data_IF_426218276995
#
_entry.id   IF_426218276995
#
_cell.length_a   1.000
_cell.length_b   1.000
_cell.length_c   1.000
_cell.angle_alpha   90.00
_cell.angle_beta   90.00
_cell.angle_gamma   90.00
#
_symmetry.space_group_name_H-M   'P 1'
#
loop_
_entity.id
_entity.type
_entity.pdbx_description
1 polymer ?
#
# COMPACT_ATOMS: atom_id res chain seq x y z
N UNK A 1 10.24 -12.86 3.62
CA UNK A 1 9.71 -13.36 2.31
C UNK A 1 10.28 -14.17 1.55
N UNK A 2 11.46 -14.57 2.00
CA UNK A 2 12.15 -15.58 1.26
C UNK A 2 11.66 -16.82 1.09
N UNK A 3 11.09 -17.30 2.19
CA UNK A 3 10.18 -18.47 1.97
C UNK A 3 9.57 -18.50 1.50
N UNK A 4 8.55 -17.30 0.87
CA UNK A 4 6.95 -17.34 1.13
C UNK A 4 7.43 -17.46 -0.85
N UNK A 5 8.41 -16.74 -1.25
CA UNK A 5 8.93 -16.70 -2.87
C UNK A 5 9.76 -18.05 -3.01
N UNK A 6 10.58 -18.90 -2.33
CA UNK A 6 10.68 -20.00 -2.64
C UNK A 6 9.26 -21.31 -3.09
N UNK A 7 8.56 -21.40 -2.00
CA UNK A 7 7.44 -21.86 -1.77
C UNK A 7 6.55 -21.58 -2.97
N UNK A 8 6.39 -20.30 -3.54
CA UNK A 8 5.96 -20.09 -4.70
C UNK A 8 6.33 -20.31 -6.14
N UNK A 9 7.95 -20.81 -6.19
CA UNK A 9 8.37 -20.87 -7.28
C UNK A 9 8.49 -22.73 -7.24
N UNK A 10 8.76 -23.31 -6.20
CA UNK A 10 9.38 -24.41 -6.07
C UNK A 10 7.79 -25.75 -5.65
N UNK A 11 6.87 -25.01 -5.11
CA UNK A 11 5.72 -25.41 -4.52
C UNK A 11 5.94 -26.03 -3.11
N UNK A 12 4.73 -25.98 -2.35
CA UNK A 12 4.34 -26.51 -1.25
C UNK A 12 4.25 -28.62 -1.18
N UNK A 13 5.19 -29.17 -0.41
CA UNK A 13 4.93 -30.88 -0.89
C UNK A 13 4.24 -30.87 0.36
N UNK A 14 2.86 -31.82 0.27
CA UNK A 14 2.34 -31.98 1.37
C UNK A 14 1.84 -33.56 1.41
N UNK A 15 2.43 -33.72 2.21
CA UNK A 15 1.57 -35.73 2.45
C UNK A 15 0.05 -35.76 2.68
N UNK A 16 -0.68 -36.21 2.05
CA UNK A 16 -1.63 -36.47 2.71
C UNK A 16 -1.96 -38.17 2.88
N UNK A 17 -2.22 -38.39 4.22
CA UNK A 17 -1.84 -39.75 4.91
C UNK A 17 -3.47 -40.33 4.55
N UNK A 18 -4.52 -39.70 4.37
CA UNK A 18 -6.26 -40.15 4.04
C UNK A 18 -6.45 -40.93 2.82
N UNK A 19 -5.19 -40.36 2.14
CA UNK A 19 -5.28 -40.87 0.48
C UNK A 19 -4.02 -41.64 0.12
N UNK A 20 -3.06 -41.69 1.17
CA UNK A 20 -1.83 -42.15 0.96
C UNK A 20 -0.90 -41.29 -0.12
N UNK A 21 -0.90 -40.30 -0.34
CA UNK A 21 -0.36 -39.22 -1.99
C UNK A 21 0.59 -38.13 -0.66
N UNK A 22 1.19 -37.86 -2.17
CA UNK A 22 2.14 -36.48 -1.95
C UNK A 22 1.23 -35.51 -3.14
N UNK A 23 1.24 -34.57 -2.67
CA UNK A 23 0.68 -33.44 -3.55
C UNK A 23 1.28 -31.99 -3.38
N UNK A 24 1.24 -30.97 -4.70
CA UNK A 24 2.07 -29.75 -4.30
C UNK A 24 0.94 -28.74 -4.12
N UNK A 25 1.41 -27.90 -3.43
CA UNK A 25 0.13 -26.74 -2.53
C UNK A 25 1.05 -25.68 -4.00
N UNK A 26 0.36 -25.10 -4.28
CA UNK A 26 1.14 -23.47 -4.53
C UNK A 26 0.35 -22.51 -3.78
N UNK A 27 1.26 -21.64 -3.08
CA UNK A 27 0.58 -20.69 -2.36
C UNK A 27 0.53 -19.08 -2.87
N UNK A 28 -0.71 -18.57 -2.89
CA UNK A 28 -1.17 -17.54 -3.24
C UNK A 28 -1.23 -16.73 -2.21
N UNK A 29 -0.14 -15.13 -2.24
CA UNK A 29 -0.17 -13.95 -1.90
C UNK A 29 -1.92 -13.11 -1.98
N UNK A 30 -2.53 -12.98 -1.56
CA UNK A 30 -3.51 -12.49 -2.24
C UNK A 30 -3.03 -10.59 -1.12
N UNK A 31 -3.30 -10.81 0.05
CA UNK A 31 -4.00 -9.72 0.58
C UNK A 31 -2.76 -9.70 1.85
N UNK A 32 -1.69 -8.35 1.92
CA UNK A 32 -0.75 -7.90 3.06
C UNK A 32 -1.46 -7.40 3.85
N UNK A 33 -2.06 -8.04 5.11
CA UNK A 33 -1.88 -7.18 6.35
C UNK A 33 -1.22 -6.73 7.08
N UNK A 34 -0.94 -5.07 7.42
CA UNK A 34 -0.19 -4.73 8.65
C UNK A 34 -0.96 -3.70 8.84
N UNK A 35 0.10 -3.19 10.30
CA UNK A 35 -0.72 -1.69 10.84
C UNK A 35 -0.11 -0.22 9.80
N UNK A 36 -0.41 0.65 10.02
CA UNK A 36 0.34 2.02 9.04
C UNK A 36 1.83 1.89 9.30
N UNK A 37 2.17 1.45 10.28
CA UNK A 37 4.07 1.37 10.65
C UNK A 37 4.42 0.11 9.56
N UNK A 38 3.64 -0.93 9.73
CA UNK A 38 4.02 -2.15 9.02
C UNK A 38 3.89 -2.29 7.22
N UNK A 39 2.94 -1.50 7.25
CA UNK A 39 2.86 -1.17 5.66
C UNK A 39 3.77 -0.76 4.75
N UNK A 40 4.39 0.49 5.82
CA UNK A 40 5.69 1.23 4.70
C UNK A 40 6.74 0.24 4.41
N UNK A 41 6.99 -0.96 5.10
CA UNK A 41 8.05 -1.93 4.88
C UNK A 41 7.84 -2.70 4.03
N UNK A 42 6.42 -2.94 3.71
CA UNK A 42 6.01 -3.57 2.46
C UNK A 42 6.02 -3.32 1.32
N UNK A 43 5.38 -2.03 1.39
CA UNK A 43 4.79 -1.10 0.38
C UNK A 43 5.94 -0.17 -0.37
N UNK A 44 7.40 0.24 0.29
CA UNK A 44 8.43 1.05 0.07
C UNK A 44 7.23 2.68 -0.09
N UNK A 45 6.40 2.96 0.53
CA UNK A 45 5.79 4.09 0.59
C UNK A 45 5.97 5.24 1.40
N UNK A 46 5.50 6.07 1.29
CA UNK A 46 6.06 7.09 2.25
C UNK A 46 4.50 7.20 3.65
N UNK A 47 5.01 7.06 4.88
CA UNK A 47 4.14 7.10 5.87
C UNK A 47 2.94 8.20 5.48
N UNK A 48 1.88 8.22 6.73
CA UNK A 48 1.06 8.74 6.46
C UNK A 48 1.36 10.36 6.67
N UNK A 49 2.25 11.46 6.41
CA UNK A 49 2.61 12.44 6.81
C UNK A 49 3.43 12.75 4.98
N UNK A 50 3.11 12.01 4.12
CA UNK A 50 3.52 11.97 2.89
C UNK A 50 2.59 12.94 1.82
N UNK A 51 2.89 13.18 0.62
CA UNK A 51 1.92 14.09 -0.46
C UNK A 51 0.95 13.13 -0.82
N UNK A 52 1.39 11.92 -0.98
CA UNK A 52 0.05 10.86 -1.24
C UNK A 52 0.60 9.67 -0.02
N UNK A 53 -0.06 10.19 0.88
CA UNK A 53 -0.11 9.27 1.89
C UNK A 53 -0.82 7.69 2.21
N UNK A 54 -1.71 7.69 0.38
CA UNK A 54 -2.38 6.49 0.90
C UNK A 54 -1.61 5.08 0.46
N UNK A 55 -1.54 4.57 1.14
CA UNK A 55 -0.86 2.83 0.95
C UNK A 55 -1.54 2.39 0.47
N UNK A 56 -2.47 2.52 -0.50
CA UNK A 56 -3.45 1.55 -1.65
C UNK A 56 -3.29 2.43 -2.54
N UNK A 57 -1.91 3.47 -3.15
CA UNK A 57 -1.87 4.37 -3.83
C UNK A 57 -3.19 4.90 -4.73
N UNK A 58 -3.92 5.07 -4.11
CA UNK A 58 -5.39 5.76 -5.08
C UNK A 58 -5.24 7.03 -5.73
N UNK A 59 -4.39 7.70 -5.48
CA UNK A 59 -3.70 9.24 -5.82
C UNK A 59 -4.11 10.45 -5.17
N UNK A 60 -5.02 10.10 -3.81
CA UNK A 60 -5.34 11.38 -3.18
C UNK A 60 -4.08 11.81 -2.58
N UNK A 61 -4.19 13.32 -2.74
CA UNK A 61 -3.49 14.27 -2.07
C UNK A 61 -3.58 14.74 -0.62
N UNK A 62 -2.62 14.70 0.12
CA UNK A 62 -2.90 15.36 1.28
C UNK A 62 -2.97 17.07 1.31
N UNK A 63 -3.25 17.56 2.16
CA UNK A 63 -2.84 19.21 2.31
C UNK A 63 -1.61 19.30 3.76
N UNK A 64 -0.50 20.13 2.59
CA UNK A 64 0.30 20.62 3.84
C UNK A 64 0.41 21.41 5.17
N UNK A 65 0.79 21.20 5.95
CA UNK A 65 1.12 22.16 6.78
C UNK A 65 2.53 21.90 7.76
N UNK A 66 3.46 23.23 7.56
CA UNK A 66 4.59 22.88 7.65
C UNK A 66 5.51 22.01 6.51
N UNK A 67 5.66 21.43 7.41
CA UNK A 67 6.76 19.99 6.83
C UNK A 67 5.97 18.18 6.01
N UNK A 68 4.59 18.21 6.61
CA UNK A 68 3.92 17.15 6.56
C UNK A 68 2.56 17.29 5.97
N UNK A 69 2.15 16.22 5.06
CA UNK A 69 1.00 16.06 4.47
C UNK A 69 -0.38 15.62 5.33
N UNK A 70 -1.46 16.16 5.14
CA UNK A 70 -2.39 15.67 6.18
C UNK A 70 -3.47 15.21 4.98
N UNK A 71 -4.00 14.15 5.66
CA UNK A 71 -5.06 13.59 4.64
C UNK A 71 -6.80 14.06 4.76
N UNK A 72 -6.66 15.24 4.39
CA UNK A 72 -7.96 15.79 4.69
C UNK A 72 -8.46 16.01 3.19
N UNK A 73 -9.83 16.02 3.02
CA UNK A 73 -10.89 15.54 1.85
C UNK A 73 -11.20 17.31 1.50
N UNK A 74 -11.19 18.03 2.75
CA UNK A 74 -11.73 19.22 2.40
C UNK A 74 -10.34 20.18 2.40
N UNK A 75 -10.54 21.03 1.79
CA UNK A 75 -9.79 22.42 1.16
C UNK A 75 -9.62 23.05 2.62
N UNK A 76 -8.64 23.20 3.67
CA UNK A 76 -8.79 24.03 4.82
C UNK A 76 -9.17 25.73 4.63
N UNK A 77 -9.63 25.85 5.91
CA UNK A 77 -10.12 27.64 5.74
C UNK A 77 -8.74 28.74 5.47
N UNK A 78 -8.57 29.06 4.61
CA UNK A 78 -7.90 30.12 4.68
C UNK A 78 -6.36 29.45 4.45
N UNK A 79 -6.27 29.13 3.31
CA UNK A 79 -5.41 27.74 3.04
C UNK A 79 -5.02 28.54 1.69
N UNK A 80 -3.53 29.01 1.50
CA UNK A 80 -2.96 28.99 0.51
C UNK A 80 -1.24 28.49 0.21
N UNK A 81 -1.36 27.55 0.30
CA UNK A 81 0.20 26.53 -0.05
C UNK A 81 -0.04 26.26 -1.33
N UNK A 82 0.82 26.85 -2.15
CA UNK A 82 1.04 26.62 -3.44
C UNK A 82 1.36 24.99 -3.62
N UNK A 83 0.85 24.45 -4.66
CA UNK A 83 0.67 22.70 -4.53
C UNK A 83 0.30 21.97 -3.69
N UNK A 84 -0.62 22.39 -3.03
CA UNK A 84 -1.31 21.90 -2.14
C UNK A 84 -2.69 22.31 -2.01
N UNK A 85 -2.96 23.24 -2.70
CA UNK A 85 -4.51 23.90 -2.66
C UNK A 85 -5.63 23.68 -3.70
N UNK A 86 -5.24 22.20 -3.30
CA UNK A 86 -6.56 21.45 -4.19
C UNK A 86 -7.60 21.45 -3.81
N UNK A 87 -8.83 21.23 -4.88
CA UNK A 87 -10.01 21.20 -4.49
C UNK A 87 -10.68 20.34 -3.29
N UNK A 88 -11.80 20.72 -2.61
CA UNK A 88 -12.90 19.55 -1.99
C UNK A 88 -13.06 18.73 -2.51
N UNK A 89 -12.69 17.10 -2.63
CA UNK A 89 -13.09 15.43 -2.50
C UNK A 89 -14.04 15.54 -1.64
N UNK A 90 -15.21 14.79 -2.90
CA UNK A 90 -16.19 14.35 -1.72
C UNK A 90 -15.91 12.52 -1.26
N UNK A 91 -16.61 12.24 -0.42
CA UNK A 91 -16.18 10.48 -0.10
C UNK A 91 -16.75 9.73 -0.90
N UNK A 92 -17.85 10.39 -1.57
CA UNK A 92 -18.58 9.31 -2.81
C UNK A 92 -17.63 9.48 -3.76
N UNK A 93 -17.20 10.15 -4.21
CA UNK A 93 -16.10 10.27 -5.69
C UNK A 93 -14.27 10.22 -5.53
N UNK A 94 -14.29 9.13 -3.85
CA UNK A 94 -13.07 8.85 -3.75
C UNK A 94 -12.49 7.93 -5.47
N UNK A 95 -10.98 8.46 -5.53
CA UNK A 95 -10.33 7.34 -6.62
C UNK A 95 -9.96 5.84 -6.10
N UNK A 96 -10.42 5.10 -7.23
CA UNK A 96 -10.35 3.64 -7.30
C UNK A 96 -8.64 3.56 -6.44
N UNK A 97 -8.57 2.47 -5.35
CA UNK A 97 -7.14 1.73 -5.22
C UNK A 97 -5.88 1.50 -6.23
N UNK A 98 -5.22 1.41 -6.27
CA UNK A 98 -4.33 1.11 -7.03
C UNK A 98 -4.21 1.75 -8.24
N UNK A 99 -3.64 2.74 -8.47
CA UNK A 99 -3.52 3.91 -9.10
C UNK A 99 -2.50 3.12 -10.54
N UNK A 100 -2.76 3.03 -11.93
CA UNK A 100 -1.78 2.46 -12.95
C UNK A 100 -0.91 3.47 -12.51
N UNK A 101 -0.73 4.44 -12.60
CA UNK A 101 0.58 5.19 -12.47
C UNK A 101 1.62 4.81 -11.62
N UNK A 102 1.54 4.06 -10.53
CA UNK A 102 2.29 3.14 -9.36
C UNK A 102 3.51 2.52 -10.18
N UNK A 103 3.46 1.83 -11.42
CA UNK A 103 4.64 1.09 -12.09
C UNK A 103 5.52 2.07 -12.66
N UNK A 104 4.95 3.43 -13.41
CA UNK A 104 5.71 4.12 -14.24
C UNK A 104 6.24 5.35 -13.15
N UNK A 105 5.83 5.63 -12.09
CA UNK A 105 6.25 6.40 -11.13
C UNK A 105 7.20 5.96 -10.73
N UNK A 106 7.49 4.27 -9.83
CA UNK A 106 8.36 3.41 -9.49
C UNK A 106 9.90 3.72 -10.62
N UNK A 107 9.35 3.58 -11.27
CA UNK A 107 10.49 3.60 -12.41
C UNK A 107 11.04 4.79 -12.48
N UNK A 108 10.68 5.55 -12.43
CA UNK A 108 10.60 7.11 -12.62
C UNK A 108 11.65 7.26 -11.33
N UNK A 109 11.36 6.84 -9.95
CA UNK A 109 12.20 6.82 -9.41
C UNK A 109 13.31 5.95 -8.80
N UNK A 110 13.55 5.12 -9.52
CA UNK A 110 14.51 4.10 -9.89
C UNK A 110 15.68 4.92 -10.04
N UNK A 111 15.10 5.32 -11.41
CA UNK A 111 15.85 5.49 -12.50
C UNK A 111 16.84 7.18 -12.18
N UNK A 112 16.04 8.10 -11.04
CA UNK A 112 16.18 9.04 -10.60
C UNK A 112 18.26 9.32 -10.82
N UNK A 113 18.63 10.57 -11.36
CA UNK A 113 20.01 10.70 -11.96
C UNK A 113 20.59 11.18 -10.50
N UNK A 114 20.25 11.60 -9.39
CA UNK A 114 20.65 12.22 -8.37
C UNK A 114 19.84 12.59 -7.04
N UNK A 115 20.62 12.40 -6.09
CA UNK A 115 19.73 12.98 -4.76
C UNK A 115 18.14 13.99 -4.86
N UNK A 116 18.75 15.26 -5.44
CA UNK A 116 17.48 16.16 -5.60
C UNK A 116 16.26 15.96 -6.53
N UNK A 117 16.84 14.73 -7.40
CA UNK A 117 15.71 14.28 -8.17
C UNK A 117 14.95 12.95 -7.77
N UNK A 118 15.60 12.32 -6.74
CA UNK A 118 14.84 11.37 -5.94
C UNK A 118 14.47 11.99 -5.28
N UNK A 119 14.38 13.01 -4.30
CA UNK A 119 13.67 13.60 -3.67
C UNK A 119 12.45 14.17 -4.05
N UNK A 120 12.70 14.59 -5.14
CA UNK A 120 11.51 15.52 -6.22
C UNK A 120 10.52 14.44 -6.27
N UNK A 121 10.77 13.45 -6.62
CA UNK A 121 9.62 12.17 -7.01
C UNK A 121 9.36 11.31 -5.68
N UNK A 122 10.28 11.12 -4.82
CA UNK A 122 9.70 10.42 -3.80
C UNK A 122 8.92 11.61 -3.07
N UNK A 123 8.73 12.93 -2.96
CA UNK A 123 7.51 13.92 -2.20
C UNK A 123 6.46 14.04 -3.39
N UNK A 124 6.49 13.40 -4.82
CA UNK A 124 5.34 13.89 -5.63
C UNK A 124 4.99 12.47 -5.29
N UNK A 125 5.44 11.12 -5.86
CA UNK A 125 4.62 10.16 -5.49
C UNK A 125 4.74 9.45 -4.75
N UNK A 126 4.99 10.01 -3.39
CA UNK A 126 4.81 9.20 -2.20
C UNK A 126 5.52 7.76 -2.25
N UNK A 127 6.69 7.62 -3.21
CA UNK A 127 7.63 6.28 -3.25
C UNK A 127 8.74 6.73 -2.75
N UNK A 128 9.84 5.71 -1.35
CA UNK A 128 10.92 5.62 -1.11
C UNK A 128 11.41 4.23 -1.97
N UNK A 129 11.09 3.33 -2.13
CA UNK A 129 12.13 2.32 -2.73
C UNK A 129 10.82 1.44 -3.27
N UNK A 130 11.45 0.25 -4.29
CA UNK A 130 10.58 -0.92 -4.59
C UNK A 130 9.73 -1.42 -3.45
N UNK A 131 9.01 -2.02 -3.58
CA UNK A 131 8.23 -2.67 -2.53
C UNK A 131 8.82 -4.15 -2.71
N UNK A 132 8.77 -4.81 -1.39
CA UNK A 132 9.19 -6.09 -0.93
C UNK A 132 8.89 -7.14 -1.90
N UNK A 133 7.30 -6.92 -2.05
CA UNK A 133 6.52 -7.89 -2.47
C UNK A 133 6.90 -7.86 -4.28
N UNK A 134 7.38 -7.18 -4.80
CA UNK A 134 7.94 -7.25 -6.39
C UNK A 134 8.96 -8.68 -6.58
N UNK A 135 9.03 -9.16 -5.31
CA UNK A 135 10.46 -10.29 -5.41
C UNK A 135 9.77 -11.12 -5.21
N UNK A 136 8.22 -11.12 -5.42
CA UNK A 136 7.16 -12.63 -5.38
C UNK A 136 6.90 -12.93 -6.59
N UNK A 137 6.26 -14.47 -6.87
CA UNK A 137 5.39 -14.38 -8.42
C UNK A 137 4.57 -14.07 -8.92
N UNK A 138 4.95 -13.10 -9.75
CA UNK A 138 3.20 -12.52 -10.31
C UNK A 138 2.23 -13.29 -10.59
N UNK A 139 2.66 -14.75 -10.52
CA UNK A 139 1.86 -15.52 -11.39
C UNK A 139 0.69 -16.23 -9.79
N UNK A 140 1.25 -15.83 -8.48
CA UNK A 140 1.14 -16.43 -7.58
C UNK A 140 0.92 -15.49 -6.28
N UNK A 141 0.80 -13.97 -6.69
CA UNK A 141 0.40 -13.02 -6.12
C UNK A 141 -0.10 -11.89 -6.50
N UNK A 142 -1.40 -11.48 -5.77
CA UNK A 142 -1.84 -10.42 -6.48
C UNK A 142 -1.31 -9.09 -6.85
N UNK A 143 -1.24 -8.02 -8.10
CA UNK A 143 -0.31 -7.50 -7.93
C UNK A 143 -0.11 -6.10 -6.92
N UNK A 144 0.75 -5.70 -7.24
CA UNK A 144 1.19 -4.07 -6.20
C UNK A 144 0.55 -3.32 -6.94
N UNK A 145 -0.31 -2.03 -6.45
CA UNK A 145 -0.94 -2.02 -4.83
C UNK A 145 -2.05 -3.18 -4.79
N UNK A 146 -2.93 -3.93 -5.56
CA UNK A 146 -4.15 -4.23 -5.74
C UNK A 146 -3.78 -5.49 -3.99
N UNK A 147 -2.47 -6.18 -4.06
CA UNK A 147 -2.56 -7.02 -2.39
C UNK A 147 -2.23 -6.08 -1.05
N UNK A 148 -1.89 -4.94 -1.58
CA UNK A 148 -1.97 -3.70 -0.15
C UNK A 148 -3.40 -3.72 0.32
N UNK A 149 -3.58 -3.52 1.65
CA UNK A 149 -4.71 -3.27 2.31
C UNK A 149 -4.54 -2.40 3.50
N UNK A 150 -5.79 -1.69 3.20
CA UNK A 150 -5.58 -0.12 4.44
C UNK A 150 -5.44 -0.84 5.58
N UNK A 151 -5.39 -0.04 7.10
CA UNK A 151 -5.05 -0.16 8.51
C UNK A 151 -6.56 -0.56 8.83
N UNK A 152 -7.08 -1.48 8.11
CA UNK A 152 -8.08 -2.73 9.01
C UNK A 152 -7.85 -3.58 9.95
N UNK A 153 -6.69 -3.61 10.34
CA UNK A 153 -6.27 -4.61 11.62
C UNK A 153 -7.57 -4.15 12.94
N UNK A 154 -7.47 -2.55 13.36
CA UNK A 154 -8.19 -2.43 14.61
C UNK A 154 -9.94 -2.46 13.76
N UNK A 155 -10.11 -2.71 12.63
CA UNK A 155 -11.39 -2.55 12.49
C UNK A 155 -12.40 -3.75 12.68
N UNK A 156 -11.88 -4.98 12.21
CA UNK A 156 -12.65 -6.17 13.20
C UNK A 156 -12.69 -5.87 14.51
N UNK A 157 -11.55 -5.77 15.04
CA UNK A 157 -11.82 -5.69 16.72
C UNK A 157 -12.63 -4.53 17.04
N UNK A 158 -12.40 -3.53 16.69
CA UNK A 158 -13.77 -2.53 16.60
C UNK A 158 -15.10 -3.02 16.66
N UNK A 159 -15.12 -3.15 15.83
CA UNK A 159 -16.81 -3.77 15.25
C UNK A 159 -17.28 -4.66 16.53
N UNK A 160 -16.17 -5.58 16.96
CA UNK A 160 -16.67 -6.73 17.41
C UNK A 160 -16.97 -6.09 19.05
N UNK A 161 -16.12 -5.37 19.72
CA UNK A 161 -16.08 -4.46 20.59
C UNK A 161 -17.76 -3.84 20.49
N UNK A 162 -17.59 -2.70 19.74
CA UNK A 162 -18.97 -2.39 19.56
C UNK A 162 -20.12 -3.38 19.58
N UNK A 163 -20.09 -4.00 18.81
CA UNK A 163 -21.06 -5.35 18.78
C UNK A 163 -21.40 -6.38 19.95
N UNK A 164 -20.36 -6.69 20.52
CA UNK A 164 -20.51 -7.22 21.96
C UNK A 164 -20.96 -6.32 23.35
N UNK A 165 -20.71 -4.63 22.85
CA UNK A 165 -21.28 -4.05 23.99
C UNK A 165 -22.73 -3.69 23.77
N UNK A 166 -22.94 -3.68 22.30
CA UNK A 166 -24.44 -3.66 22.46
C UNK A 166 -25.61 -4.71 22.72
N UNK A 167 -24.97 -5.96 23.08
CA UNK A 167 -25.45 -7.25 23.64
C UNK A 167 -25.69 -7.40 25.41
#
# INVERSE_FOLDING_TARGET
>A
MHHLSALQNEGLHIWDAHIDRVFTSNLYLIYITADGPGLVYFDGMVGHSGKNGCHLYCGLLGHCKGTHYYPALLLPNNYHIPGSDYPDISIYDLPNAASPEYAVNLEKLIAAPNQTQYEKLHTETGLTKPSLLLGLSPHHTLRIPQCLTPDMMHLAQLLLDLLLSLW
#
